data_IF_061028030141
#
_entry.id   IF_061028030141
#
_cell.length_a   1.000
_cell.length_b   1.000
_cell.length_c   1.000
_cell.angle_alpha   90.00
_cell.angle_beta   90.00
_cell.angle_gamma   90.00
#
_symmetry.space_group_name_H-M   'P 1'
#
loop_
_entity.id
_entity.type
_entity.pdbx_description
1 polymer ?
#
# COMPACT_ATOMS: atom_id res chain seq x y z
N UNK A 1 -36.92 -5.47 -71.36
CA UNK A 1 -35.82 -6.00 -71.65
C UNK A 1 -34.71 -6.32 -70.91
N UNK A 2 -34.94 -7.28 -70.02
CA UNK A 2 -34.09 -8.61 -70.13
C UNK A 2 -32.55 -8.70 -69.63
N UNK A 3 -31.88 -8.92 -68.75
CA UNK A 3 -31.55 -10.23 -68.09
C UNK A 3 -30.85 -10.40 -66.70
N UNK A 4 -31.18 -11.21 -65.66
CA UNK A 4 -30.98 -12.09 -64.98
C UNK A 4 -29.87 -12.62 -65.26
N UNK A 5 -29.45 -13.35 -64.57
CA UNK A 5 -28.20 -14.31 -63.74
C UNK A 5 -26.90 -13.81 -63.59
N UNK A 6 -26.31 -14.02 -62.47
CA UNK A 6 -26.29 -15.69 -61.97
C UNK A 6 -25.46 -15.83 -60.82
N UNK A 7 -25.49 -15.70 -59.88
CA UNK A 7 -25.27 -16.32 -58.63
C UNK A 7 -23.56 -16.97 -58.89
N UNK A 8 -22.72 -17.04 -57.88
CA UNK A 8 -21.87 -17.72 -57.36
C UNK A 8 -21.49 -17.99 -55.97
N UNK A 9 -21.89 -19.24 -55.23
CA UNK A 9 -21.82 -19.52 -53.73
C UNK A 9 -20.43 -20.02 -54.17
N UNK A 10 -19.62 -20.08 -52.64
CA UNK A 10 -18.22 -20.41 -52.99
C UNK A 10 -18.68 -21.41 -51.49
N UNK A 11 -19.01 -22.36 -51.75
CA UNK A 11 -18.92 -23.07 -50.19
C UNK A 11 -17.84 -23.38 -49.40
N UNK A 12 -17.86 -23.22 -47.95
CA UNK A 12 -16.82 -24.28 -46.76
C UNK A 12 -15.70 -25.44 -47.48
N UNK A 13 -14.78 -24.37 -46.67
CA UNK A 13 -13.48 -25.60 -46.40
C UNK A 13 -13.72 -25.68 -44.40
N UNK A 14 -13.63 -26.52 -43.95
CA UNK A 14 -13.38 -26.82 -42.85
C UNK A 14 -12.00 -27.10 -42.40
N UNK A 15 -11.60 -26.42 -42.09
CA UNK A 15 -9.72 -27.13 -41.42
C UNK A 15 -9.94 -27.51 -39.82
N UNK A 16 -10.50 -28.38 -39.28
CA UNK A 16 -9.81 -29.07 -38.62
C UNK A 16 -8.33 -28.92 -38.35
N UNK A 17 -7.92 -29.12 -37.14
CA UNK A 17 -6.36 -28.66 -36.50
C UNK A 17 -6.59 -29.61 -35.45
N UNK A 18 -5.97 -30.41 -35.01
CA UNK A 18 -6.08 -31.75 -34.18
C UNK A 18 -4.96 -31.68 -32.65
N UNK A 19 -5.89 -31.52 -31.91
CA UNK A 19 -5.56 -31.62 -30.57
C UNK A 19 -4.46 -32.80 -30.10
N UNK A 20 -3.39 -32.46 -29.33
CA UNK A 20 -2.35 -33.63 -29.08
C UNK A 20 -1.93 -33.12 -27.28
N UNK A 21 -2.01 -33.79 -26.48
CA UNK A 21 -2.48 -33.93 -24.94
C UNK A 21 -0.71 -33.42 -24.33
N UNK A 22 -1.53 -33.17 -22.54
CA UNK A 22 -0.54 -32.48 -21.85
C UNK A 22 0.36 -33.95 -21.30
N UNK A 23 1.70 -33.46 -20.75
CA UNK A 23 1.87 -34.55 -20.03
C UNK A 23 2.12 -33.86 -18.76
N UNK A 24 1.51 -34.07 -17.89
CA UNK A 24 2.01 -34.13 -16.19
C UNK A 24 2.72 -35.36 -15.51
N UNK A 25 4.00 -35.00 -14.71
CA UNK A 25 3.58 -35.57 -13.64
C UNK A 25 3.96 -34.84 -12.34
N UNK A 26 3.77 -34.89 -10.70
CA UNK A 26 3.61 -35.89 -10.44
C UNK A 26 4.01 -34.97 -8.85
N UNK A 27 3.43 -34.88 -8.06
CA UNK A 27 3.18 -34.56 -6.49
C UNK A 27 4.84 -35.15 -5.96
N UNK A 28 5.15 -34.50 -5.22
CA UNK A 28 5.73 -35.27 -4.31
C UNK A 28 5.85 -33.75 -2.83
N UNK A 29 5.37 -34.55 -1.93
CA UNK A 29 4.88 -34.77 -0.76
C UNK A 29 6.54 -33.76 0.33
N UNK A 30 7.06 -32.58 0.89
CA UNK A 30 7.61 -32.75 1.45
C UNK A 30 7.16 -31.62 2.92
N UNK A 31 6.21 -31.66 4.19
CA UNK A 31 6.28 -31.40 5.20
C UNK A 31 7.34 -31.61 5.78
N UNK A 32 7.88 -30.25 6.35
CA UNK A 32 8.99 -30.78 7.55
C UNK A 32 8.96 -29.79 8.78
N UNK A 33 8.00 -29.83 9.60
CA UNK A 33 8.00 -29.26 10.48
C UNK A 33 8.71 -30.21 11.66
N UNK A 34 9.63 -29.73 12.29
CA UNK A 34 10.43 -30.07 13.69
C UNK A 34 10.25 -29.39 14.57
N UNK A 35 9.70 -29.36 15.72
CA UNK A 35 9.93 -28.86 17.35
C UNK A 35 10.54 -28.78 17.69
N UNK A 36 10.92 -27.49 18.98
CA UNK A 36 12.34 -27.89 19.48
C UNK A 36 12.43 -28.66 20.46
N UNK A 37 13.78 -29.00 21.02
CA UNK A 37 13.29 -29.40 22.40
C UNK A 37 13.75 -28.46 23.88
N UNK A 38 13.24 -27.99 24.46
CA UNK A 38 13.25 -27.62 26.25
C UNK A 38 13.91 -28.68 26.72
N UNK A 39 14.97 -28.44 27.51
CA UNK A 39 15.43 -29.07 28.75
C UNK A 39 15.61 -28.19 30.02
N UNK A 40 15.39 -28.35 30.99
CA UNK A 40 15.66 -28.06 32.09
C UNK A 40 16.53 -28.59 33.25
N UNK A 41 17.57 -28.08 33.83
CA UNK A 41 17.75 -28.90 35.20
C UNK A 41 19.09 -27.67 35.18
N UNK A 42 19.53 -26.82 36.25
CA UNK A 42 19.29 -27.24 37.48
C UNK A 42 19.95 -27.97 38.32
N UNK A 43 20.94 -27.04 39.19
CA UNK A 43 21.85 -27.52 40.37
C UNK A 43 23.61 -28.39 40.43
N UNK A 44 24.09 -28.23 41.23
CA UNK A 44 24.30 -27.22 42.57
C UNK A 44 26.08 -27.09 42.74
N UNK A 45 26.07 -25.80 42.99
CA UNK A 45 27.14 -26.10 44.45
C UNK A 45 28.37 -26.73 44.31
N UNK A 46 29.35 -26.14 44.77
CA UNK A 46 30.90 -26.38 45.58
C UNK A 46 31.48 -25.37 45.80
N UNK A 47 31.55 -25.12 47.19
CA UNK A 47 31.84 -24.23 48.27
C UNK A 47 33.86 -25.10 48.10
N UNK A 48 34.37 -23.63 48.59
CA UNK A 48 35.83 -23.67 49.05
C UNK A 48 36.39 -22.15 49.16
N UNK A 49 35.98 -21.88 50.37
CA UNK A 49 36.95 -21.78 51.98
C UNK A 49 37.85 -20.79 51.05
N UNK A 50 38.61 -19.51 51.59
CA UNK A 50 39.42 -18.79 51.95
C UNK A 50 38.71 -17.69 52.85
N UNK A 51 40.00 -18.00 54.01
CA UNK A 51 39.36 -17.05 55.34
C UNK A 51 39.77 -15.19 55.45
N UNK A 52 38.87 -15.24 56.53
CA UNK A 52 39.27 -14.21 56.98
C UNK A 52 40.61 -13.29 57.79
N UNK A 53 41.24 -12.60 58.24
CA UNK A 53 40.94 -12.07 59.45
C UNK A 53 40.59 -10.45 59.53
N UNK A 54 39.73 -9.96 60.34
CA UNK A 54 39.19 -8.96 61.33
C UNK A 54 40.20 -8.41 61.33
N UNK A 55 39.94 -6.77 60.97
CA UNK A 55 40.43 -5.73 62.11
C UNK A 55 39.54 -4.69 62.07
N UNK A 56 38.97 -4.97 63.41
CA UNK A 56 38.11 -3.63 63.74
C UNK A 56 38.62 -2.05 63.69
N UNK A 57 37.97 -0.83 63.35
CA UNK A 57 38.44 0.24 63.24
C UNK A 57 37.11 1.17 63.18
N UNK A 58 37.03 1.83 63.78
CA UNK A 58 35.54 2.59 64.39
C UNK A 58 35.90 3.96 63.34
N UNK A 59 34.22 4.00 62.51
CA UNK A 59 34.18 5.72 62.47
C UNK A 59 35.58 6.84 62.05
N UNK A 60 34.80 7.64 60.67
CA UNK A 60 35.19 8.95 60.25
C UNK A 60 34.42 9.52 58.81
N UNK A 61 33.37 9.96 59.10
CA UNK A 61 32.60 10.57 58.41
C UNK A 61 33.36 11.51 57.58
N UNK A 62 33.23 11.29 56.28
CA UNK A 62 34.06 11.91 55.37
C UNK A 62 33.25 12.16 53.97
N UNK A 63 32.21 13.11 54.23
CA UNK A 63 31.28 13.79 53.27
C UNK A 63 32.42 13.86 51.84
N UNK A 64 32.56 13.25 50.58
CA UNK A 64 33.11 13.62 49.67
C UNK A 64 31.58 14.37 48.18
N UNK A 65 32.11 15.49 47.92
CA UNK A 65 31.33 16.18 47.33
C UNK A 65 31.78 15.91 45.85
N UNK A 66 30.87 15.74 45.39
CA UNK A 66 30.79 15.15 43.37
C UNK A 66 31.05 13.56 43.01
N UNK A 67 30.43 13.07 42.21
CA UNK A 67 30.21 12.80 41.10
C UNK A 67 29.16 12.23 40.34
N UNK A 68 27.94 12.76 39.30
CA UNK A 68 27.54 12.54 38.42
C UNK A 68 26.16 11.59 39.01
N UNK A 69 24.98 12.66 38.68
CA UNK A 69 23.70 11.88 38.18
C UNK A 69 22.96 13.60 37.75
N UNK A 70 23.45 13.85 36.98
CA UNK A 70 22.87 14.96 36.05
C UNK A 70 21.08 14.33 35.45
N UNK A 71 20.33 14.63 35.88
CA UNK A 71 19.03 14.16 35.29
C UNK A 71 18.76 15.58 34.63
N UNK A 72 19.08 15.12 32.77
CA UNK A 72 18.73 16.36 31.98
C UNK A 72 18.22 15.41 30.85
N UNK A 73 17.57 14.98 30.73
CA UNK A 73 17.35 14.48 29.48
C UNK A 73 16.16 14.43 28.71
N UNK A 74 15.37 15.13 29.38
CA UNK A 74 13.89 15.18 28.85
C UNK A 74 13.15 16.39 28.55
N UNK A 75 13.97 17.96 28.15
CA UNK A 75 13.59 18.98 27.49
C UNK A 75 13.84 18.84 25.64
N UNK A 76 14.91 17.93 25.54
CA UNK A 76 15.27 17.95 24.30
C UNK A 76 14.47 17.22 23.49
N UNK A 77 14.14 15.85 24.19
CA UNK A 77 12.98 15.17 23.39
C UNK A 77 11.70 15.40 22.98
N UNK A 78 11.30 16.54 24.55
CA UNK A 78 9.88 17.41 24.39
C UNK A 78 9.57 18.49 23.21
N UNK A 79 11.26 18.92 22.70
CA UNK A 79 10.83 20.05 21.55
C UNK A 79 10.61 19.50 20.30
N UNK A 80 11.22 18.17 20.44
CA UNK A 80 11.18 17.77 19.05
C UNK A 80 10.14 16.96 19.04
N UNK A 81 9.25 16.01 19.58
CA UNK A 81 7.77 15.84 19.60
C UNK A 81 6.84 16.48 19.58
N UNK A 82 6.63 18.02 20.12
CA UNK A 82 5.91 19.04 19.24
C UNK A 82 6.19 19.28 18.38
N UNK A 83 7.27 19.49 17.35
CA UNK A 83 7.28 19.80 16.08
C UNK A 83 6.80 18.71 15.37
N UNK A 84 7.17 17.10 15.67
CA UNK A 84 6.81 16.52 14.68
C UNK A 84 5.27 15.94 14.63
N UNK A 85 4.84 16.54 15.86
CA UNK A 85 3.15 16.46 16.39
C UNK A 85 2.70 17.66 15.09
N UNK A 86 2.83 18.34 15.09
CA UNK A 86 2.75 19.91 14.46
C UNK A 86 2.67 19.18 13.01
N UNK A 87 4.18 18.68 12.02
CA UNK A 87 3.90 18.02 11.24
C UNK A 87 2.74 17.29 10.48
N UNK A 88 3.22 16.27 11.65
CA UNK A 88 1.43 15.08 11.54
C UNK A 88 0.54 15.51 11.37
N UNK A 89 -0.14 16.45 12.02
CA UNK A 89 -0.95 16.72 12.05
C UNK A 89 -1.89 17.76 10.37
N UNK A 90 -0.44 18.88 9.93
CA UNK A 90 -0.31 19.39 8.91
C UNK A 90 -0.23 18.19 7.51
N UNK A 91 0.23 17.12 7.55
CA UNK A 91 0.21 16.27 6.94
C UNK A 91 -1.18 15.30 6.64
N UNK A 92 -1.70 14.72 8.00
CA UNK A 92 -2.75 14.49 7.97
C UNK A 92 -3.92 15.26 7.41
N UNK A 93 -4.19 16.45 7.35
CA UNK A 93 -4.98 17.86 6.75
C UNK A 93 -5.01 17.97 5.27
N UNK A 94 -3.49 17.49 5.03
CA UNK A 94 -3.05 17.56 3.94
C UNK A 94 -3.83 16.26 3.14
N UNK A 95 -3.72 14.98 3.33
CA UNK A 95 -3.86 13.91 3.15
C UNK A 95 -5.59 13.73 2.89
N UNK A 96 -6.15 14.42 4.03
CA UNK A 96 -7.67 14.77 4.32
C UNK A 96 -8.25 15.36 3.01
N UNK A 97 -7.68 16.58 2.70
CA UNK A 97 -8.35 17.00 1.39
C UNK A 97 -7.85 16.37 0.09
N UNK A 98 -6.94 15.61 -0.52
CA UNK A 98 -6.54 15.08 -1.66
C UNK A 98 -7.26 13.90 -1.30
N UNK A 99 -7.30 12.70 -0.56
CA UNK A 99 -8.58 12.01 -0.62
C UNK A 99 -10.26 12.53 -0.84
N UNK A 100 -10.59 13.57 -0.35
CA UNK A 100 -12.06 13.86 -0.69
C UNK A 100 -12.13 14.49 -2.08
N UNK A 101 -10.86 15.33 -2.72
CA UNK A 101 -10.72 15.79 -3.60
C UNK A 101 -10.68 14.57 -4.61
N UNK A 102 -9.92 13.43 -4.08
CA UNK A 102 -10.20 12.45 -5.15
C UNK A 102 -11.62 11.67 -5.44
N UNK A 103 -12.38 11.62 -4.21
CA UNK A 103 -13.41 10.73 -3.66
C UNK A 103 -14.27 11.96 -4.67
N UNK A 104 -14.47 13.00 -5.18
CA UNK A 104 -15.47 14.16 -5.68
C UNK A 104 -14.52 14.15 -7.30
N UNK A 105 -13.28 13.89 -7.43
CA UNK A 105 -12.97 13.83 -9.10
C UNK A 105 -13.31 12.53 -9.68
N UNK A 106 -13.24 11.12 -8.94
CA UNK A 106 -13.26 10.26 -9.27
C UNK A 106 -15.00 9.70 -9.33
N UNK A 107 -15.79 10.29 -9.02
CA UNK A 107 -17.24 10.41 -9.42
C UNK A 107 -17.75 8.89 -8.88
N UNK A 108 -17.67 9.39 -7.00
CA UNK A 108 -18.11 7.90 -6.98
C UNK A 108 -19.49 7.45 -6.71
N UNK A 109 -20.24 8.59 -6.81
CA UNK A 109 -22.15 8.55 -7.55
C UNK A 109 -22.05 7.91 -9.23
N UNK A 110 -20.95 8.21 -9.62
CA UNK A 110 -20.77 7.79 -10.63
C UNK A 110 -20.54 6.03 -10.81
N UNK A 111 -19.73 5.64 -9.97
CA UNK A 111 -19.31 4.43 -9.90
C UNK A 111 -20.64 3.80 -8.97
N UNK A 112 -20.85 4.13 -7.89
CA UNK A 112 -22.10 3.65 -7.38
C UNK A 112 -23.19 3.47 -8.00
N UNK A 113 -23.49 4.25 -8.90
CA UNK A 113 -24.57 3.84 -10.24
C UNK A 113 -24.51 2.62 -11.35
N UNK A 114 -22.97 2.86 -11.80
CA UNK A 114 -22.09 1.54 -12.12
C UNK A 114 -22.40 0.27 -11.87
N UNK A 115 -22.29 0.50 -10.06
CA UNK A 115 -22.45 -0.84 -9.55
C UNK A 115 -24.02 -1.28 -9.52
N UNK A 116 -24.99 -0.51 -9.40
CA UNK A 116 -26.32 -0.85 -9.07
C UNK A 116 -27.02 -1.47 -10.55
N UNK A 117 -26.25 -0.62 -11.41
CA UNK A 117 -26.76 -1.19 -13.04
C UNK A 117 -25.75 -2.44 -13.01
N UNK A 118 -25.06 -2.90 -12.91
CA UNK A 118 -24.36 -4.14 -13.18
C UNK A 118 -24.68 -5.23 -12.33
N UNK A 119 -25.22 -4.67 -10.82
CA UNK A 119 -26.01 -5.31 -10.01
C UNK A 119 -27.60 -5.85 -10.61
N UNK A 120 -28.16 -5.18 -10.95
CA UNK A 120 -29.61 -5.21 -12.03
C UNK A 120 -29.27 -6.42 -12.85
N UNK A 121 -28.27 -5.77 -13.68
CA UNK A 121 -28.49 -7.38 -15.03
C UNK A 121 -27.70 -8.46 -14.73
N UNK A 122 -26.72 -8.40 -13.17
CA UNK A 122 -26.37 -9.56 -12.72
C UNK A 122 -27.70 -10.63 -12.23
N UNK A 123 -28.85 -9.65 -11.40
CA UNK A 123 -30.03 -10.06 -11.44
C UNK A 123 -31.00 -10.97 -12.29
N UNK A 124 -30.81 -10.37 -13.59
CA UNK A 124 -31.41 -10.86 -14.86
C UNK A 124 -31.18 -12.22 -14.98
N UNK A 125 -32.28 -13.06 -15.06
CA UNK A 125 -32.00 -14.50 -15.48
C UNK A 125 -31.69 -14.97 -16.47
N UNK A 126 -31.75 -13.96 -17.87
CA UNK A 126 -30.96 -13.91 -19.22
C UNK A 126 -29.64 -13.53 -19.12
N UNK A 127 -29.00 -13.32 -18.12
CA UNK A 127 -26.90 -13.23 -18.08
C UNK A 127 -26.83 -14.84 -18.64
N UNK A 128 -27.29 -15.66 -17.78
CA UNK A 128 -27.11 -16.67 -17.41
C UNK A 128 -26.89 -17.55 -18.97
N UNK A 129 -27.99 -17.10 -19.55
CA UNK A 129 -28.08 -17.79 -21.60
C UNK A 129 -26.52 -17.20 -22.18
N UNK A 130 -26.00 -16.62 -21.56
CA UNK A 130 -25.18 -16.10 -22.84
C UNK A 130 -23.68 -16.20 -21.40
N UNK A 131 -22.70 -17.45 -21.61
CA UNK A 131 -21.77 -17.35 -20.50
C UNK A 131 -20.54 -16.50 -20.96
N UNK A 132 -20.23 -15.63 -21.82
CA UNK A 132 -19.05 -14.81 -22.61
C UNK A 132 -19.76 -13.68 -21.72
N UNK A 133 -21.04 -13.27 -21.89
CA UNK A 133 -21.28 -11.85 -21.51
C UNK A 133 -21.72 -11.82 -19.73
N UNK A 134 -22.02 -13.13 -19.15
CA UNK A 134 -22.01 -13.66 -17.68
C UNK A 134 -20.78 -13.06 -17.33
N UNK A 135 -20.14 -13.29 -17.82
CA UNK A 135 -18.19 -13.36 -17.04
C UNK A 135 -17.77 -12.02 -17.23
N UNK A 136 -17.62 -11.57 -18.35
CA UNK A 136 -17.52 -10.16 -18.56
C UNK A 136 -18.57 -9.45 -17.63
N UNK A 137 -19.81 -9.51 -17.58
CA UNK A 137 -20.49 -8.14 -16.65
C UNK A 137 -19.65 -8.24 -14.84
N UNK A 138 -19.74 -10.24 -14.89
CA UNK A 138 -19.04 -10.60 -13.29
C UNK A 138 -17.55 -9.81 -12.73
N UNK A 139 -16.79 -9.31 -13.99
CA UNK A 139 -15.95 -9.02 -13.76
C UNK A 139 -15.72 -7.85 -13.83
N UNK A 140 -16.35 -6.67 -14.61
CA UNK A 140 -17.21 -5.40 -14.43
C UNK A 140 -17.38 -5.06 -13.60
N UNK A 141 -18.21 -5.80 -12.45
CA UNK A 141 -19.00 -5.82 -11.35
C UNK A 141 -17.90 -5.57 -10.03
N UNK A 142 -16.44 -6.90 -10.11
CA UNK A 142 -15.87 -6.91 -9.52
C UNK A 142 -14.74 -6.22 -9.61
N UNK A 143 -14.41 -5.37 -10.44
CA UNK A 143 -13.91 -4.30 -10.69
C UNK A 143 -14.17 -3.11 -10.28
N UNK A 144 -15.41 -2.36 -10.59
CA UNK A 144 -16.55 -1.32 -9.66
C UNK A 144 -16.34 -1.67 -8.12
N UNK A 145 -16.77 -2.77 -7.86
CA UNK A 145 -16.64 -3.07 -6.18
C UNK A 145 -15.30 -2.72 -5.73
N UNK A 146 -14.59 -3.19 -6.24
CA UNK A 146 -13.36 -2.94 -5.59
C UNK A 146 -12.53 -1.72 -5.64
N UNK A 147 -13.11 -0.95 -6.94
CA UNK A 147 -12.72 0.45 -6.48
C UNK A 147 -13.44 1.51 -5.28
N UNK A 148 -14.61 1.40 -5.22
CA UNK A 148 -15.51 1.71 -4.40
C UNK A 148 -14.97 1.35 -2.62
N UNK A 149 -14.66 -0.17 -2.31
CA UNK A 149 -13.92 -0.67 -2.00
C UNK A 149 -12.74 0.40 -1.32
N UNK A 150 -11.76 0.73 -1.92
CA UNK A 150 -10.20 1.42 -1.98
C UNK A 150 -10.44 2.53 -1.77
N UNK A 151 -11.52 3.61 -2.36
CA UNK A 151 -11.77 4.31 -2.02
C UNK A 151 -12.41 4.95 -0.72
N UNK A 152 -12.89 4.07 -0.25
CA UNK A 152 -13.43 4.04 0.77
C UNK A 152 -12.26 3.53 2.08
N UNK A 153 -11.15 3.03 1.69
CA UNK A 153 -10.34 2.64 2.75
C UNK A 153 -9.56 3.71 2.73
N UNK A 154 -9.50 4.28 1.78
CA UNK A 154 -8.80 5.71 2.10
C UNK A 154 -9.31 6.91 2.96
N UNK A 155 -10.81 6.94 2.91
CA UNK A 155 -11.34 7.97 3.57
C UNK A 155 -11.11 7.15 5.11
N UNK A 156 -11.00 5.97 5.77
CA UNK A 156 -10.97 4.77 6.43
C UNK A 156 -9.47 5.24 7.55
N UNK A 157 -8.45 5.10 6.55
CA UNK A 157 -7.40 5.21 6.93
C UNK A 157 -7.14 6.84 7.29
N UNK A 158 -7.46 7.97 6.54
CA UNK A 158 -7.87 9.34 7.07
C UNK A 158 -8.31 9.06 8.52
N UNK A 159 -9.72 8.80 8.50
CA UNK A 159 -10.56 9.29 9.59
C UNK A 159 -9.49 8.46 10.83
N UNK A 160 -8.56 7.33 10.81
CA UNK A 160 -8.12 6.25 11.68
C UNK A 160 -6.99 7.69 12.28
N UNK A 161 -6.19 8.24 10.76
CA UNK A 161 -4.83 9.07 11.43
C UNK A 161 -5.45 10.37 12.12
N UNK A 162 -6.54 10.66 11.81
CA UNK A 162 -6.99 12.14 12.32
C UNK A 162 -7.65 11.73 14.04
N UNK A 163 -8.26 10.52 13.94
CA UNK A 163 -8.66 10.10 15.45
C UNK A 163 -7.39 10.00 16.32
N UNK A 164 -6.43 9.96 15.97
CA UNK A 164 -5.15 9.59 16.69
C UNK A 164 -4.09 11.05 17.05
N UNK A 165 -4.58 11.75 16.01
CA UNK A 165 -4.22 13.21 16.34
C UNK A 165 -5.34 13.90 17.21
N UNK A 166 -6.49 14.02 16.81
CA UNK A 166 -7.40 14.31 18.10
C UNK A 166 -6.90 13.93 19.47
N UNK A 167 -6.83 12.63 19.70
CA UNK A 167 -6.55 11.88 20.95
C UNK A 167 -5.25 12.57 21.06
N UNK A 168 -4.09 12.33 20.50
CA UNK A 168 -2.89 13.16 20.73
C UNK A 168 -3.27 14.65 21.48
N UNK A 169 -4.10 15.35 20.56
CA UNK A 169 -3.78 17.02 21.17
C UNK A 169 -5.03 16.97 22.56
N UNK A 170 -5.98 16.36 23.21
CA UNK A 170 -6.51 15.93 24.45
C UNK A 170 -5.62 15.56 25.83
N UNK A 171 -4.33 15.10 25.62
CA UNK A 171 -3.32 14.12 26.15
C UNK A 171 -2.26 15.46 26.67
N UNK A 172 -1.93 15.28 27.74
CA UNK A 172 -1.02 16.23 28.29
C UNK A 172 0.60 15.69 27.91
N UNK A 173 0.44 15.00 27.21
CA UNK A 173 1.77 14.04 27.25
C UNK A 173 1.63 13.26 25.30
N UNK A 174 2.33 13.93 24.68
CA UNK A 174 2.66 12.92 23.45
C UNK A 174 3.82 12.09 23.45
N UNK A 175 2.84 10.54 23.16
CA UNK A 175 3.48 9.27 23.16
C UNK A 175 3.71 9.35 21.57
N UNK A 176 5.04 8.98 21.79
CA UNK A 176 6.17 8.77 20.53
C UNK A 176 5.30 7.50 19.75
N UNK A 177 4.59 6.18 20.55
CA UNK A 177 4.05 5.49 19.89
C UNK A 177 3.15 5.94 19.08
N UNK A 178 1.89 6.50 19.12
CA UNK A 178 0.80 7.10 18.49
C UNK A 178 1.44 7.95 17.31
N UNK A 179 2.15 8.96 17.52
CA UNK A 179 2.89 9.76 16.77
C UNK A 179 3.41 8.51 15.25
N UNK A 180 4.32 7.83 15.41
CA UNK A 180 4.78 6.88 14.66
C UNK A 180 3.87 5.86 13.65
N UNK A 181 2.77 5.91 14.67
CA UNK A 181 1.53 4.67 13.82
C UNK A 181 0.94 5.76 12.75
N UNK A 182 0.63 6.81 13.50
CA UNK A 182 0.28 8.00 12.64
C UNK A 182 0.78 8.35 11.92
N UNK A 183 1.62 8.17 11.55
CA UNK A 183 3.05 9.12 10.54
C UNK A 183 2.88 7.49 9.80
N UNK A 184 3.06 6.55 10.21
CA UNK A 184 3.27 5.36 9.42
C UNK A 184 1.76 5.30 8.22
N UNK A 185 0.83 5.10 8.89
CA UNK A 185 -0.69 5.11 8.30
C UNK A 185 -0.99 6.16 7.18
N UNK A 186 -0.36 7.95 7.49
CA UNK A 186 -0.38 8.61 6.40
C UNK A 186 0.97 8.02 5.73
N UNK A 187 1.80 8.17 5.75
CA UNK A 187 2.83 7.51 4.81
C UNK A 187 1.81 6.16 3.68
N UNK A 188 1.72 5.25 4.25
CA UNK A 188 1.18 4.45 3.75
C UNK A 188 -0.02 4.55 2.68
N UNK A 189 -0.85 5.77 3.57
CA UNK A 189 -1.59 6.12 2.28
C UNK A 189 -1.70 7.38 1.19
N UNK A 190 -0.33 7.91 1.71
CA UNK A 190 0.10 8.37 0.55
C UNK A 190 0.82 7.92 -0.90
N UNK A 191 1.39 6.70 -0.81
CA UNK A 191 1.90 6.03 -1.89
C UNK A 191 0.43 5.44 -2.22
N UNK A 192 -0.22 4.69 -1.42
CA UNK A 192 -1.61 4.31 -1.95
C UNK A 192 -2.41 5.57 -2.91
N UNK A 193 -2.65 6.51 -2.56
CA UNK A 193 -3.37 7.52 -3.09
C UNK A 193 -1.87 7.97 -4.78
N UNK A 194 -0.98 8.37 -4.49
CA UNK A 194 -0.31 8.25 -5.69
C UNK A 194 -0.18 7.38 -6.59
N UNK A 195 -0.31 5.96 -6.03
CA UNK A 195 -0.44 5.02 -7.52
C UNK A 195 -1.76 4.80 -7.73
N UNK A 196 -2.95 5.08 -6.98
CA UNK A 196 -4.13 5.09 -7.09
C UNK A 196 -4.29 6.25 -8.67
N UNK A 197 -3.85 7.67 -8.66
CA UNK A 197 -3.77 8.76 -8.93
C UNK A 197 -3.17 8.04 -10.45
N UNK A 198 -1.80 7.74 -10.40
CA UNK A 198 -0.91 7.15 -11.65
C UNK A 198 -1.91 5.86 -12.45
N UNK A 199 -2.61 5.21 -11.87
CA UNK A 199 -3.70 4.04 -12.53
C UNK A 199 -4.96 5.28 -13.54
N UNK A 200 -5.30 5.98 -12.91
CA UNK A 200 -6.20 6.53 -13.22
C UNK A 200 -5.55 7.89 -14.73
N UNK A 201 -4.29 8.21 -14.54
CA UNK A 201 -3.44 8.92 -15.73
C UNK A 201 -3.35 7.75 -16.82
N UNK A 202 -2.88 6.42 -16.47
CA UNK A 202 -2.39 5.32 -17.46
C UNK A 202 -3.68 4.80 -17.77
N UNK A 203 -4.92 5.26 -17.74
CA UNK A 203 -5.85 4.32 -18.58
C UNK A 203 -6.56 4.11 -19.84
N UNK A 204 -5.73 4.76 -21.00
CA UNK A 204 -5.78 5.11 -21.75
C UNK A 204 -5.57 3.86 -22.84
N UNK A 205 -6.00 3.81 -23.86
CA UNK A 205 -5.65 2.41 -25.10
C UNK A 205 -4.56 2.01 -25.14
N UNK A 206 -3.80 3.04 -25.15
CA UNK A 206 -2.11 2.91 -25.79
C UNK A 206 -1.13 3.03 -24.10
N UNK A 207 -1.66 3.18 -23.60
CA UNK A 207 -0.50 3.41 -22.03
C UNK A 207 0.29 2.41 -21.53
N UNK A 208 -0.37 1.00 -21.94
CA UNK A 208 0.45 -0.20 -21.91
C UNK A 208 1.67 -0.37 -22.62
N UNK A 209 1.60 0.38 -23.60
CA UNK A 209 2.90 0.49 -25.45
C UNK A 209 3.96 1.74 -24.87
N UNK A 210 4.99 0.99 -25.09
CA UNK A 210 5.90 2.01 -25.19
C UNK A 210 6.32 3.23 -26.16
N UNK A 211 6.50 4.20 -25.55
CA UNK A 211 6.11 5.34 -25.93
C UNK A 211 7.72 5.76 -26.89
N UNK A 212 7.40 6.65 -28.23
CA UNK A 212 8.15 6.51 -28.99
C UNK A 212 8.75 8.34 -29.40
N UNK A 213 9.72 8.42 -28.59
CA UNK A 213 9.42 10.10 -28.41
C UNK A 213 10.83 10.83 -29.66
N UNK A 214 9.64 11.21 -30.70
CA UNK A 214 11.08 11.76 -31.82
C UNK A 214 10.82 13.54 -31.45
N UNK A 215 12.13 14.13 -30.91
CA UNK A 215 12.15 15.36 -30.93
C UNK A 215 12.59 15.86 -32.01
N UNK A 216 11.99 16.89 -32.60
CA UNK A 216 12.12 17.43 -34.40
C UNK A 216 12.71 19.28 -33.88
N UNK A 217 13.89 19.46 -33.85
CA UNK A 217 14.49 20.71 -33.40
C UNK A 217 13.22 21.67 -34.49
N UNK A 218 12.68 22.31 -34.40
CA UNK A 218 11.77 23.03 -35.11
C UNK A 218 12.46 24.40 -36.02
N UNK A 219 11.89 24.62 -37.11
CA UNK A 219 12.49 25.49 -37.69
C UNK A 219 13.28 26.86 -37.26
N UNK A 220 14.09 26.97 -36.82
CA UNK A 220 15.45 28.19 -36.12
C UNK A 220 16.44 27.49 -36.40
N UNK A 221 17.14 28.63 -37.25
CA UNK A 221 18.47 28.00 -37.49
C UNK A 221 19.54 28.06 -36.22
N UNK A 222 20.63 27.72 -36.26
CA UNK A 222 21.97 27.82 -35.49
C UNK A 222 21.70 27.87 -33.74
N UNK A 223 20.45 28.46 -33.71
CA UNK A 223 19.96 29.04 -32.03
C UNK A 223 19.39 27.65 -31.42
N UNK A 224 18.99 27.17 -32.07
CA UNK A 224 17.85 26.16 -31.57
C UNK A 224 18.90 24.53 -31.30
N UNK A 225 20.19 24.72 -31.85
CA UNK A 225 21.19 23.16 -31.67
C UNK A 225 21.97 23.51 -30.49
N UNK A 226 21.94 24.95 -29.89
CA UNK A 226 22.43 25.25 -28.34
C UNK A 226 21.69 24.62 -27.27
N UNK A 227 20.23 24.94 -27.06
CA UNK A 227 19.51 24.09 -26.27
C UNK A 227 19.23 23.08 -26.03
N UNK A 228 19.80 22.39 -26.94
CA UNK A 228 19.70 20.80 -26.70
C UNK A 228 20.43 19.52 -25.90
N UNK A 229 21.41 19.98 -25.43
CA UNK A 229 22.15 19.95 -23.85
C UNK A 229 22.02 19.69 -22.90
N UNK A 230 20.38 20.10 -22.30
CA UNK A 230 20.09 20.18 -20.67
C UNK A 230 18.94 19.51 -20.59
N UNK A 231 18.68 18.71 -21.76
CA UNK A 231 17.17 17.79 -21.02
C UNK A 231 17.29 16.27 -21.11
#
# INVERSE_FOLDING_TARGET
MEGVLVRNLCSSSSATVPLVPSPRPSFLFQRKASFPPSNSTMFPLLSSLFSAPSRSFSSVIYATPDSQLSVGTDTDTREWAMQDFYSLRKDVETASQRVEELRASSGLHLLEQELADLESKAADSSLWDDRAKAQETLLALTDVKDKIKLLTEFKTKVEEAETIVKLTEEMDSTDAGFLEEATGIIKELNKALDKFELTQLLSGPYDKEGAVISITAGAGGTDAQVRGHCM
#
